data_IF_564445821964
#
_entry.id   IF_564445821964
#
_cell.length_a   1.000
_cell.length_b   1.000
_cell.length_c   1.000
_cell.angle_alpha   90.00
_cell.angle_beta   90.00
_cell.angle_gamma   90.00
#
_symmetry.space_group_name_H-M   'P 1'
#
loop_
_entity.id
_entity.type
_entity.pdbx_description
1 polymer ?
#
# COMPACT_ATOMS: atom_id res chain seq x y z
N UNK A 1 -19.29 28.75 -32.58
CA UNK A 1 -18.39 28.86 -31.34
C UNK A 1 -18.51 27.55 -30.55
N UNK A 2 -17.49 26.63 -30.79
CA UNK A 2 -17.54 25.15 -30.44
C UNK A 2 -16.76 25.13 -29.44
N UNK A 3 -17.67 24.99 -27.54
CA UNK A 3 -17.31 24.83 -26.44
C UNK A 3 -16.01 24.07 -26.54
N UNK A 4 -15.17 24.57 -25.46
CA UNK A 4 -13.53 23.50 -25.68
C UNK A 4 -14.18 22.09 -25.04
N UNK A 5 -13.79 20.98 -25.37
CA UNK A 5 -13.79 19.97 -24.94
C UNK A 5 -13.04 19.80 -23.94
N UNK A 6 -13.49 19.84 -22.40
CA UNK A 6 -13.10 19.43 -21.81
C UNK A 6 -13.02 18.19 -21.68
N UNK A 7 -11.60 17.87 -22.16
CA UNK A 7 -11.07 16.37 -21.50
C UNK A 7 -10.99 16.36 -20.50
N UNK A 8 -11.88 15.24 -19.91
CA UNK A 8 -12.24 14.74 -18.25
C UNK A 8 -10.92 14.84 -17.43
N UNK A 9 -10.36 14.99 -17.03
CA UNK A 9 -9.13 14.37 -15.95
C UNK A 9 -9.30 13.62 -15.88
N UNK A 10 -8.78 12.48 -16.19
CA UNK A 10 -8.96 11.24 -15.77
C UNK A 10 -8.49 11.03 -13.85
N UNK A 11 -10.03 10.67 -12.95
CA UNK A 11 -10.54 10.82 -12.04
C UNK A 11 -10.11 9.67 -11.34
N UNK A 12 -8.79 10.19 -10.81
CA UNK A 12 -7.72 8.69 -10.24
C UNK A 12 -8.87 8.26 -8.80
N UNK A 13 -8.98 6.59 -9.22
CA UNK A 13 -9.36 6.04 -8.28
C UNK A 13 -8.49 5.18 -7.62
N UNK A 14 -8.89 5.36 -6.18
CA UNK A 14 -8.37 4.53 -4.95
C UNK A 14 -8.86 4.24 -4.36
N UNK A 15 -8.68 2.37 -3.94
CA UNK A 15 -8.97 1.79 -2.73
C UNK A 15 -8.00 1.86 -1.66
N UNK A 16 -8.82 1.82 -0.20
CA UNK A 16 -8.25 1.82 0.69
C UNK A 16 -9.17 0.20 1.71
N UNK A 17 -8.19 -0.69 1.92
CA UNK A 17 -8.58 -1.89 2.23
C UNK A 17 -8.51 -2.18 3.79
N UNK A 18 -9.54 -1.89 5.07
CA UNK A 18 -8.89 -1.43 6.32
C UNK A 18 -9.03 -0.17 6.31
N UNK A 19 -9.71 0.62 7.28
CA UNK A 19 -10.03 1.88 7.78
C UNK A 19 -9.60 2.31 9.46
N UNK A 20 -9.28 1.76 9.90
CA UNK A 20 -8.91 2.17 11.65
C UNK A 20 -9.40 3.51 11.78
N UNK A 21 -8.75 4.51 11.89
CA UNK A 21 -9.32 5.62 12.28
C UNK A 21 -9.86 6.23 11.26
N UNK A 22 -9.28 6.28 9.75
CA UNK A 22 -9.47 6.95 8.76
C UNK A 22 -8.61 8.23 8.28
N UNK A 23 -7.50 8.19 9.12
CA UNK A 23 -6.46 8.93 8.81
C UNK A 23 -5.80 8.86 7.20
N UNK A 24 -5.67 7.79 6.52
CA UNK A 24 -4.73 7.36 6.05
C UNK A 24 -5.91 7.67 4.58
N UNK A 25 -7.17 7.37 4.42
CA UNK A 25 -7.98 7.67 2.91
C UNK A 25 -8.42 9.06 3.17
N UNK A 26 -8.60 9.52 4.02
CA UNK A 26 -8.84 11.25 4.98
C UNK A 26 -7.67 11.74 4.21
N UNK A 27 -6.16 11.67 4.06
CA UNK A 27 -5.39 12.01 3.67
C UNK A 27 -5.19 12.21 1.92
N UNK A 28 -5.48 10.68 1.55
CA UNK A 28 -5.50 10.40 0.16
C UNK A 28 -6.49 11.31 -0.66
N UNK A 29 -7.77 11.43 0.32
CA UNK A 29 -8.66 12.19 -0.58
C UNK A 29 -8.12 13.32 -0.62
N UNK A 30 -7.38 14.22 0.23
CA UNK A 30 -7.32 15.64 0.63
C UNK A 30 -6.53 15.65 -0.20
N UNK A 31 -5.14 15.19 -0.54
CA UNK A 31 -3.76 15.67 -1.99
C UNK A 31 -4.17 15.19 -3.30
N UNK A 32 -5.07 14.36 -3.32
CA UNK A 32 -5.66 13.87 -4.60
C UNK A 32 -6.93 14.25 -4.81
N UNK A 33 -7.57 15.95 -5.26
CA UNK A 33 -8.49 16.38 -5.37
C UNK A 33 -9.30 15.91 -6.61
N UNK A 34 -10.29 15.82 -6.41
CA UNK A 34 -10.85 14.87 -7.82
C UNK A 34 -11.13 13.43 -7.42
N UNK A 35 -10.33 12.59 -6.90
CA UNK A 35 -9.95 11.26 -6.66
C UNK A 35 -11.43 10.90 -6.25
N UNK A 36 -12.31 9.36 -6.98
CA UNK A 36 -13.17 8.65 -6.12
C UNK A 36 -12.21 8.02 -5.18
N UNK A 37 -12.41 7.70 -3.92
CA UNK A 37 -11.68 7.13 -2.99
C UNK A 37 -12.69 6.31 -1.98
N UNK A 38 -12.45 4.72 -2.21
CA UNK A 38 -13.01 4.13 -1.95
C UNK A 38 -12.78 3.66 -0.22
N UNK A 39 -13.40 3.13 0.62
CA UNK A 39 -12.23 2.42 1.98
C UNK A 39 -13.22 1.01 2.08
N UNK A 40 -12.72 0.34 2.70
CA UNK A 40 -13.67 -1.02 2.90
C UNK A 40 -13.18 -1.30 4.54
N UNK A 41 -14.00 -1.71 4.77
CA UNK A 41 -13.38 -1.97 6.12
C UNK A 41 -14.49 -3.11 6.61
N UNK A 42 -14.42 -4.11 7.10
CA UNK A 42 -14.65 -5.01 7.94
C UNK A 42 -15.93 -5.50 8.98
N UNK A 43 -14.73 -4.27 10.00
CA UNK A 43 -16.19 -4.50 11.57
C UNK A 43 -16.48 -3.00 11.24
N UNK A 44 -17.77 -3.41 11.98
CA UNK A 44 -18.70 -1.92 11.83
C UNK A 44 -18.18 -1.00 13.01
N UNK A 45 -17.85 -2.00 14.33
CA UNK A 45 -17.48 -1.52 15.33
C UNK A 45 -16.40 -0.13 15.14
N UNK A 46 -15.79 -0.81 14.13
CA UNK A 46 -13.90 0.23 14.03
C UNK A 46 -14.61 1.47 13.25
N UNK A 47 -15.43 1.56 12.36
CA UNK A 47 -16.42 2.30 11.38
C UNK A 47 -17.02 3.26 12.42
N UNK A 48 -18.07 2.60 13.10
CA UNK A 48 -18.35 3.48 14.53
C UNK A 48 -17.82 4.25 14.98
N UNK A 49 -16.67 3.55 15.87
CA UNK A 49 -15.89 4.50 16.56
C UNK A 49 -15.23 5.51 15.96
N UNK A 50 -14.50 4.99 14.45
CA UNK A 50 -14.01 6.28 13.46
C UNK A 50 -14.65 7.46 13.82
N UNK A 51 -16.04 7.15 13.79
CA UNK A 51 -17.09 8.43 13.32
C UNK A 51 -17.56 9.16 14.07
N UNK A 52 -17.45 8.60 15.41
CA UNK A 52 -18.14 9.01 16.59
C UNK A 52 -17.11 9.69 17.56
N UNK A 53 -16.07 9.04 17.88
CA UNK A 53 -14.72 8.95 18.67
C UNK A 53 -13.96 9.89 18.00
N UNK A 54 -13.57 9.22 16.87
CA UNK A 54 -12.34 10.20 16.26
C UNK A 54 -12.58 11.36 15.24
N UNK A 55 -13.93 11.57 15.25
CA UNK A 55 -14.58 12.57 13.88
C UNK A 55 -14.33 12.34 12.63
N UNK A 56 -14.08 11.29 12.29
CA UNK A 56 -14.23 11.15 10.92
C UNK A 56 -15.01 11.01 10.35
N UNK A 57 -14.84 12.18 8.58
CA UNK A 57 -16.34 12.67 8.17
C UNK A 57 -16.79 11.49 6.94
N UNK A 58 -17.83 11.28 6.96
CA UNK A 58 -18.34 9.77 6.60
C UNK A 58 -19.15 10.50 4.90
N UNK A 59 -18.51 11.50 4.80
CA UNK A 59 -18.50 12.35 3.40
C UNK A 59 -17.64 13.16 3.19
N UNK A 60 -17.33 13.28 1.86
CA UNK A 60 -17.64 12.50 0.78
C UNK A 60 -16.75 11.43 0.81
N UNK A 61 -16.24 10.76 1.31
CA UNK A 61 -16.10 9.32 1.14
C UNK A 61 -16.51 8.25 1.07
N UNK A 62 -16.37 7.05 0.32
CA UNK A 62 -17.49 6.40 -0.05
C UNK A 62 -16.92 5.07 1.01
N UNK A 63 -17.46 4.59 2.18
CA UNK A 63 -17.40 3.83 3.24
C UNK A 63 -18.07 2.84 2.98
N UNK A 64 -17.84 1.17 2.66
CA UNK A 64 -18.05 0.12 2.69
C UNK A 64 -17.89 -0.47 3.98
N UNK A 65 -19.21 -1.34 4.22
CA UNK A 65 -18.79 -2.44 5.19
C UNK A 65 -19.05 -3.73 4.47
N UNK A 66 -17.37 -4.44 4.35
CA UNK A 66 -17.45 -5.53 3.78
C UNK A 66 -16.08 -6.06 3.54
N UNK A 67 -16.37 -7.71 3.36
CA UNK A 67 -14.84 -7.79 3.85
C UNK A 67 -14.22 -7.37 2.36
N UNK A 68 -13.03 -7.97 2.11
CA UNK A 68 -12.32 -6.88 0.51
C UNK A 68 -12.38 -7.85 -0.25
N UNK A 69 -12.55 -8.98 -0.37
CA UNK A 69 -12.57 -10.24 -1.37
C UNK A 69 -13.65 -9.92 -1.60
N UNK A 70 -14.54 -9.91 -1.05
CA UNK A 70 -16.09 -9.83 -1.60
C UNK A 70 -16.70 -8.61 -2.27
N UNK A 71 -15.74 -7.60 -1.58
CA UNK A 71 -15.92 -5.86 -2.15
C UNK A 71 -15.19 -6.29 -3.41
N UNK A 72 -14.12 -6.86 -3.72
CA UNK A 72 -13.18 -7.12 -5.32
C UNK A 72 -14.20 -7.86 -5.62
N UNK A 73 -14.24 -8.92 -5.59
CA UNK A 73 -15.99 -9.72 -6.45
C UNK A 73 -16.74 -9.18 -7.09
N UNK A 74 -17.01 -8.26 -6.39
CA UNK A 74 -18.66 -7.35 -6.73
C UNK A 74 -18.42 -6.58 -7.91
N UNK A 75 -16.85 -6.61 -8.22
CA UNK A 75 -17.05 -6.17 -9.56
C UNK A 75 -16.54 -4.48 -9.96
N UNK A 76 -16.97 -3.81 -10.94
CA UNK A 76 -16.78 -2.65 -11.31
C UNK A 76 -15.28 -2.24 -11.91
N UNK A 77 -14.97 -0.87 -12.10
CA UNK A 77 -13.96 0.19 -12.45
C UNK A 77 -12.70 -0.51 -11.71
N UNK A 78 -11.31 -0.44 -12.45
CA UNK A 78 -10.20 -0.88 -11.84
C UNK A 78 -9.70 0.41 -11.28
N UNK A 79 -9.00 0.53 -10.41
CA UNK A 79 -8.62 0.77 -9.51
C UNK A 79 -6.84 1.44 -10.01
N UNK A 80 -6.14 2.41 -9.75
CA UNK A 80 -5.08 3.14 -9.88
C UNK A 80 -4.45 2.66 -8.83
N UNK A 81 -4.44 3.14 -7.57
CA UNK A 81 -3.72 2.88 -6.39
C UNK A 81 -4.67 2.02 -5.51
N UNK A 82 -4.59 1.15 -4.88
CA UNK A 82 -4.31 0.15 -3.76
C UNK A 82 -3.83 0.31 -2.71
N UNK A 83 -4.43 0.72 -1.60
CA UNK A 83 -3.58 0.88 -0.23
C UNK A 83 -4.17 -0.41 0.91
N UNK A 84 -3.52 -1.24 0.87
CA UNK A 84 -4.01 -2.22 1.85
C UNK A 84 -3.09 -2.33 3.65
N UNK A 85 -4.09 -1.78 4.85
CA UNK A 85 -3.58 -1.86 5.74
C UNK A 85 -4.79 -2.06 6.62
N UNK A 86 -4.97 -3.58 6.57
CA UNK A 86 -5.74 -4.34 7.32
C UNK A 86 -5.53 -5.55 8.13
N UNK A 87 -4.93 -5.07 9.28
CA UNK A 87 -4.41 -6.08 10.22
C UNK A 87 -5.87 -6.38 10.86
N UNK A 88 -5.76 -7.64 11.93
CA UNK A 88 -6.44 -8.29 12.52
C UNK A 88 -6.30 -7.32 14.08
N UNK A 89 -7.21 -7.32 15.22
CA UNK A 89 -7.12 -7.44 16.57
C UNK A 89 -6.02 -7.69 17.21
N UNK A 90 -4.87 -8.75 16.88
CA UNK A 90 -4.08 -9.28 17.17
C UNK A 90 -2.71 -8.65 16.67
N UNK A 91 -2.49 -7.97 15.74
CA UNK A 91 -1.46 -7.22 15.29
C UNK A 91 -1.28 -8.56 14.10
N UNK A 92 -1.90 -9.24 13.46
CA UNK A 92 -1.65 -10.36 12.56
C UNK A 92 -2.12 -9.82 10.85
N UNK A 93 -0.90 -9.78 10.11
CA UNK A 93 -1.85 -9.17 8.85
C UNK A 93 -2.42 -10.83 7.73
N UNK A 94 -3.99 -10.64 7.79
CA UNK A 94 -4.65 -12.37 7.92
C UNK A 94 -3.80 -12.97 6.51
N UNK A 95 -3.32 -14.34 6.44
CA UNK A 95 -3.01 -14.81 5.25
C UNK A 95 -3.93 -14.49 4.24
N UNK A 96 -5.43 -14.61 4.41
CA UNK A 96 -6.44 -14.50 2.84
C UNK A 96 -5.90 -13.28 2.28
N UNK A 97 -5.37 -12.23 3.03
CA UNK A 97 -5.17 -10.79 2.01
C UNK A 97 -3.55 -11.27 1.38
N UNK A 98 -3.16 -12.92 1.52
CA UNK A 98 -1.75 -12.89 0.95
C UNK A 98 -1.41 -13.78 0.59
N UNK A 99 -2.55 -14.72 0.23
CA UNK A 99 -1.89 -16.07 0.04
C UNK A 99 -2.16 -15.85 -1.91
N UNK A 100 -0.94 -16.80 -1.96
CA UNK A 100 -0.73 -16.25 -3.68
C UNK A 100 -1.58 -16.97 -4.70
N UNK A 101 -2.36 -17.68 -3.55
CA UNK A 101 -3.59 -18.86 -4.64
C UNK A 101 -4.96 -18.53 -4.11
N UNK A 102 -4.87 -17.31 -3.24
CA UNK A 102 -6.26 -16.78 -2.24
C UNK A 102 -6.91 -16.10 -3.83
N UNK A 103 -8.01 -15.99 -3.17
CA UNK A 103 -9.19 -15.07 -4.25
C UNK A 103 -9.19 -14.02 -3.90
N UNK A 104 -8.74 -13.20 -3.02
CA UNK A 104 -8.13 -11.68 -2.85
C UNK A 104 -7.05 -11.40 -3.84
N UNK A 105 -6.06 -11.85 -3.82
CA UNK A 105 -5.29 -11.69 -4.75
C UNK A 105 -5.40 -11.80 -5.99
N UNK A 106 -6.35 -12.55 -6.57
CA UNK A 106 -6.85 -13.14 -7.58
C UNK A 106 -7.96 -11.70 -7.77
N UNK A 107 -8.24 -11.52 -7.39
CA UNK A 107 -9.18 -10.31 -7.40
C UNK A 107 -8.99 -9.02 -7.45
N UNK A 108 -7.80 -8.92 -6.39
CA UNK A 108 -7.17 -7.75 -6.57
C UNK A 108 -6.25 -7.41 -8.12
N UNK A 109 -5.93 -8.52 -8.51
CA UNK A 109 -4.56 -8.12 -9.49
C UNK A 109 -5.89 -8.04 -10.27
N UNK A 110 -7.00 -8.54 -11.02
CA UNK A 110 -7.84 -8.48 -12.08
C UNK A 110 -8.82 -6.53 -11.31
N UNK A 111 -8.41 -6.30 -10.19
CA UNK A 111 -9.37 -4.76 -10.34
C UNK A 111 -8.13 -3.96 -10.56
N UNK A 112 -6.98 -3.78 -10.83
CA UNK A 112 -6.10 -3.15 -10.96
C UNK A 112 -5.93 -2.32 -12.33
N UNK A 113 -5.42 -0.76 -12.55
CA UNK A 113 -5.79 -0.82 -13.77
C UNK A 113 -3.99 -1.12 -14.55
N UNK A 114 -4.53 -1.60 -15.91
CA UNK A 114 -3.63 -2.45 -16.60
C UNK A 114 -2.16 -2.29 -16.97
N UNK A 115 -1.99 -0.63 -17.01
CA UNK A 115 -0.54 -0.26 -17.53
C UNK A 115 -0.28 0.44 -16.37
N UNK A 116 -0.16 0.83 -15.22
CA UNK A 116 0.06 1.69 -14.29
C UNK A 116 -0.52 1.51 -12.62
N UNK A 117 -1.63 0.31 -12.50
CA UNK A 117 -1.75 0.01 -11.49
C UNK A 117 -1.49 -0.26 -10.18
N UNK A 118 -1.13 -0.07 -9.31
CA UNK A 118 -0.09 0.04 -7.62
C UNK A 118 -0.98 -0.21 -6.94
N UNK A 119 -0.65 -1.40 -6.25
CA UNK A 119 -0.49 -1.72 -5.00
C UNK A 119 0.36 -1.22 -3.61
N UNK A 120 0.05 -0.62 -2.04
CA UNK A 120 0.84 -0.79 -1.46
C UNK A 120 0.23 -1.28 -0.52
N UNK A 121 1.17 -2.00 0.43
CA UNK A 121 0.67 -2.70 1.22
C UNK A 121 1.31 -2.26 2.54
N UNK A 122 1.27 -1.98 3.79
CA UNK A 122 1.14 -1.70 5.51
C UNK A 122 1.92 -2.70 5.95
N UNK A 123 3.24 -3.16 6.51
CA UNK A 123 3.53 -4.10 6.70
C UNK A 123 4.19 -4.12 8.00
N UNK A 124 3.95 -4.39 9.31
CA UNK A 124 4.63 -4.28 10.58
C UNK A 124 6.54 -5.33 9.77
N UNK A 125 7.32 -5.19 10.55
CA UNK A 125 8.73 -5.31 10.46
C UNK A 125 8.64 -6.67 11.50
N UNK A 126 8.57 -8.01 11.06
CA UNK A 126 8.46 -9.14 12.16
C UNK A 126 10.23 -9.15 12.54
N UNK A 127 9.75 -9.46 13.90
CA UNK A 127 10.67 -9.17 15.35
C UNK A 127 11.22 -11.02 14.80
N UNK A 128 11.05 -11.86 14.09
CA UNK A 128 11.73 -12.86 13.88
C UNK A 128 13.33 -13.20 14.07
N UNK A 129 14.21 -12.22 14.72
CA UNK A 129 15.46 -12.73 15.07
C UNK A 129 15.20 -13.44 16.70
N UNK A 130 13.92 -13.12 17.43
CA UNK A 130 13.85 -13.98 18.46
C UNK A 130 13.41 -15.55 19.10
N UNK A 131 13.13 -16.15 17.82
CA UNK A 131 12.85 -17.33 17.85
C UNK A 131 12.95 -18.83 17.55
N UNK A 132 14.46 -18.13 17.61
CA UNK A 132 15.87 -19.58 16.98
C UNK A 132 16.83 -19.32 18.39
N UNK A 133 17.24 -19.99 19.03
CA UNK A 133 17.79 -20.62 20.29
C UNK A 133 19.30 -20.03 19.48
N UNK A 134 20.14 -19.11 19.72
CA UNK A 134 21.88 -19.13 19.46
C UNK A 134 22.36 -17.89 18.79
N UNK A 135 22.47 -16.82 19.59
CA UNK A 135 23.43 -15.68 18.96
C UNK A 135 23.31 -14.63 18.24
N UNK A 136 23.63 -13.99 18.59
CA UNK A 136 23.73 -12.12 17.84
C UNK A 136 22.64 -11.76 17.13
N UNK A 137 21.72 -11.53 18.19
CA UNK A 137 21.00 -10.20 18.37
C UNK A 137 21.73 -8.67 18.00
N UNK A 138 22.67 -8.26 18.61
CA UNK A 138 22.98 -7.03 18.68
C UNK A 138 23.60 -6.75 17.60
N UNK A 139 24.05 -7.55 16.74
CA UNK A 139 24.86 -7.29 14.76
C UNK A 139 23.62 -6.58 14.22
N UNK A 140 22.86 -7.00 14.12
CA UNK A 140 21.39 -6.61 13.06
C UNK A 140 21.00 -5.30 12.63
N UNK A 141 21.39 -4.29 14.36
CA UNK A 141 21.50 -2.58 14.63
C UNK A 141 22.69 -2.05 13.82
N UNK A 142 23.33 -2.62 13.31
CA UNK A 142 24.56 -1.93 13.08
C UNK A 142 24.71 -1.91 11.63
N UNK A 143 23.52 -2.22 10.50
CA UNK A 143 23.34 -1.98 9.24
C UNK A 143 22.39 -1.11 9.07
N UNK A 144 21.60 -0.86 10.15
CA UNK A 144 20.27 0.12 9.22
C UNK A 144 19.30 -0.63 8.29
N UNK A 145 19.14 -1.75 8.41
CA UNK A 145 18.36 -2.61 7.95
C UNK A 145 17.54 -4.02 8.34
N UNK A 146 16.39 -3.83 8.75
CA UNK A 146 15.55 -4.61 9.88
C UNK A 146 15.65 -5.55 9.15
N UNK A 147 16.15 -7.08 9.22
CA UNK A 147 16.74 -8.24 8.75
C UNK A 147 14.78 -9.00 8.25
N UNK A 148 14.63 -9.09 7.12
CA UNK A 148 13.47 -9.72 6.61
C UNK A 148 13.01 -10.66 7.02
N UNK A 149 11.98 -11.21 8.09
CA UNK A 149 11.26 -11.82 8.54
C UNK A 149 10.96 -12.80 7.72
N UNK A 150 10.99 -14.30 7.94
CA UNK A 150 10.30 -15.29 7.12
C UNK A 150 9.14 -15.51 6.18
N UNK A 151 8.19 -14.70 7.63
CA UNK A 151 6.50 -14.34 7.18
C UNK A 151 6.90 -12.95 6.26
N UNK A 152 7.35 -11.43 6.39
CA UNK A 152 7.12 -10.50 5.32
C UNK A 152 7.66 -11.38 4.10
N UNK A 153 9.04 -11.88 4.40
CA UNK A 153 9.43 -12.58 2.84
C UNK A 153 8.33 -12.20 2.13
N UNK A 154 7.37 -13.90 2.63
CA UNK A 154 6.15 -14.50 1.78
C UNK A 154 5.00 -13.65 1.19
N UNK A 155 4.83 -12.82 1.80
CA UNK A 155 3.81 -11.62 1.46
C UNK A 155 4.34 -10.65 0.43
N UNK A 156 5.60 -10.28 0.96
CA UNK A 156 6.37 -9.50 -0.55
C UNK A 156 6.17 -10.37 -1.90
N UNK A 157 6.56 -12.01 -1.63
CA UNK A 157 6.72 -12.91 -3.07
C UNK A 157 4.96 -13.26 -3.59
N UNK A 158 4.03 -13.16 -2.63
CA UNK A 158 2.95 -13.15 -3.30
C UNK A 158 2.08 -12.28 -3.75
N UNK A 159 2.41 -11.00 -3.58
CA UNK A 159 2.42 -9.78 -4.12
C UNK A 159 2.66 -9.51 -5.27
N UNK A 160 4.43 -9.76 -5.65
CA UNK A 160 5.40 -9.86 -6.79
C UNK A 160 4.66 -10.94 -7.85
N UNK A 161 4.22 -12.09 -7.32
CA UNK A 161 3.75 -13.23 -8.14
C UNK A 161 2.87 -12.52 -8.92
N UNK A 162 1.46 -12.26 -8.06
CA UNK A 162 0.58 -11.58 -8.82
C UNK A 162 -0.05 -10.37 -9.82
N UNK A 163 1.00 -9.76 -8.86
CA UNK A 163 0.28 -8.04 -9.45
C UNK A 163 1.93 -7.46 -10.77
N UNK A 164 3.30 -7.89 -10.26
CA UNK A 164 4.29 -7.47 -10.93
C UNK A 164 5.23 -7.35 -10.45
N UNK A 165 6.12 -6.22 -10.80
CA UNK A 165 7.08 -5.64 -10.07
C UNK A 165 6.82 -5.52 -8.66
N UNK A 166 7.46 -5.45 -7.68
CA UNK A 166 7.40 -5.01 -6.49
C UNK A 166 8.88 -5.02 -6.00
N UNK A 167 8.92 -3.91 -4.97
CA UNK A 167 9.95 -3.23 -3.88
C UNK A 167 9.14 -2.89 -2.52
N UNK A 168 10.24 -3.10 -1.67
CA UNK A 168 9.45 -2.44 -0.50
C UNK A 168 10.75 -1.20 0.04
N UNK A 169 10.30 -0.75 0.93
CA UNK A 169 10.78 0.55 1.87
C UNK A 169 10.47 0.47 3.28
N UNK A 170 11.58 0.28 3.72
CA UNK A 170 12.08 -0.40 5.39
C UNK A 170 12.10 1.04 6.12
N UNK A 171 11.64 1.54 7.60
CA UNK A 171 11.79 3.09 8.07
C UNK A 171 11.65 1.86 9.59
N UNK A 172 12.89 1.17 9.61
CA UNK A 172 13.69 0.22 10.43
C UNK A 172 13.17 1.17 12.16
N UNK A 173 13.19 2.34 12.35
CA UNK A 173 12.59 3.10 14.01
C UNK A 173 11.19 3.09 13.91
N UNK A 174 10.24 3.20 13.07
CA UNK A 174 9.20 2.39 12.84
C UNK A 174 8.74 1.30 12.87
N UNK A 175 9.27 0.18 13.14
CA UNK A 175 8.98 -0.83 12.58
C UNK A 175 8.27 -1.20 11.83
N UNK A 176 8.42 -0.54 10.58
CA UNK A 176 7.41 -0.34 9.40
C UNK A 176 8.28 -0.80 8.06
N UNK A 177 7.19 -1.11 6.93
CA UNK A 177 7.53 -1.73 5.81
C UNK A 177 6.44 -1.58 4.93
N UNK A 178 6.75 -0.45 4.00
CA UNK A 178 6.01 -0.46 2.94
C UNK A 178 6.25 -1.22 1.89
N UNK A 179 5.86 -2.31 1.39
CA UNK A 179 5.91 -2.95 -0.06
C UNK A 179 4.79 -2.42 -1.07
N UNK A 180 5.30 -2.37 -1.98
CA UNK A 180 5.02 -1.56 -3.54
C UNK A 180 4.99 -2.92 -4.41
N UNK A 181 4.01 -3.05 -5.09
CA UNK A 181 3.38 -4.06 -6.10
C UNK A 181 3.02 -3.31 -7.40
N UNK A 182 3.43 -2.96 -8.65
CA UNK A 182 3.03 -2.44 -9.54
C UNK A 182 2.91 -3.06 -10.91
N UNK A 183 1.92 -3.08 -11.68
CA UNK A 183 1.95 -3.31 -13.13
C UNK A 183 2.52 -2.24 -13.86
N UNK A 184 3.45 -3.17 -14.20
CA UNK A 184 4.78 -2.80 -15.04
C UNK A 184 5.17 -3.45 -16.11
N UNK A 185 4.91 -3.16 -17.31
CA UNK A 185 4.97 -4.13 -18.80
C UNK A 185 6.40 -3.55 -18.69
N UNK A 186 7.11 -4.67 -19.41
CA UNK A 186 8.95 -4.38 -19.42
C UNK A 186 9.39 -5.60 -18.28
N UNK A 187 10.69 -5.81 -18.65
CA UNK A 187 11.43 -6.42 -18.25
C UNK A 187 12.08 -5.83 -16.59
N UNK A 188 12.66 -6.59 -15.90
CA UNK A 188 12.45 -6.73 -14.25
C UNK A 188 14.17 -5.49 -14.61
N UNK A 189 13.72 -3.73 -14.45
CA UNK A 189 14.90 -2.76 -14.36
C UNK A 189 15.69 -3.41 -12.88
N UNK A 190 17.11 -3.13 -13.52
CA UNK A 190 18.31 -2.93 -12.36
C UNK A 190 17.93 -1.82 -11.33
N UNK A 191 18.65 -2.58 -9.78
CA UNK A 191 17.73 -1.47 -8.95
C UNK A 191 18.15 -0.34 -8.70
N UNK A 192 19.47 0.24 -9.25
CA UNK A 192 19.40 1.71 -9.12
C UNK A 192 18.54 2.20 -10.30
N UNK A 193 18.43 2.00 -11.49
CA UNK A 193 17.99 2.44 -12.24
C UNK A 193 16.25 2.79 -12.13
N UNK A 194 15.58 2.03 -10.99
CA UNK A 194 14.21 2.21 -10.53
C UNK A 194 14.60 2.99 -9.28
N UNK A 195 15.46 2.72 -8.51
CA UNK A 195 15.72 3.98 -7.19
C UNK A 195 15.67 5.39 -7.74
N UNK A 196 16.60 5.39 -9.26
CA UNK A 196 16.87 6.66 -9.51
C UNK A 196 16.01 7.15 -10.65
N UNK A 197 14.63 6.59 -10.59
CA UNK A 197 13.89 6.98 -11.64
C UNK A 197 12.74 7.25 -11.08
N UNK A 198 12.41 6.30 -9.48
CA UNK A 198 11.64 6.96 -8.10
C UNK A 198 12.41 8.22 -7.13
N UNK A 199 13.17 8.49 -7.47
CA UNK A 199 13.90 9.86 -6.55
C UNK A 199 13.35 10.70 -7.60
N UNK A 200 13.90 10.48 -8.92
CA UNK A 200 13.81 11.72 -9.73
C UNK A 200 12.01 12.18 -10.10
N UNK A 201 11.23 11.08 -10.08
CA UNK A 201 9.73 11.31 -10.02
C UNK A 201 9.34 11.90 -9.12
N UNK A 202 10.01 11.82 -7.01
CA UNK A 202 9.65 12.14 -5.72
C UNK A 202 9.38 13.35 -5.78
N UNK A 203 10.47 14.51 -6.34
CA UNK A 203 10.23 15.93 -6.15
C UNK A 203 8.94 16.48 -6.94
N UNK A 204 8.54 15.64 -7.83
CA UNK A 204 7.17 16.21 -8.44
C UNK A 204 6.30 15.80 -7.52
N UNK A 205 6.05 14.42 -6.67
CA UNK A 205 4.89 14.13 -6.34
C UNK A 205 5.26 15.02 -5.05
N UNK A 206 5.95 15.32 -4.24
CA UNK A 206 6.47 16.05 -2.81
C UNK A 206 5.78 17.38 -3.08
N UNK A 207 6.09 18.07 -4.56
CA UNK A 207 5.83 19.12 -4.35
C UNK A 207 4.34 19.40 -5.08
N UNK A 208 3.85 18.45 -6.01
CA UNK A 208 2.39 18.10 -6.04
C UNK A 208 1.49 18.07 -4.88
N UNK A 209 1.58 17.37 -3.81
CA UNK A 209 1.10 16.54 -2.74
C UNK A 209 1.78 17.56 -1.41
N UNK A 210 2.13 18.74 -1.62
CA UNK A 210 2.55 19.87 -0.27
C UNK A 210 3.12 18.78 0.61
N UNK A 211 4.31 17.89 0.73
CA UNK A 211 4.41 17.24 1.76
C UNK A 211 5.38 17.88 2.38
N UNK A 212 5.58 17.46 4.01
CA UNK A 212 6.19 18.23 4.93
C UNK A 212 7.65 17.62 4.94
N UNK A 213 8.00 16.88 4.41
CA UNK A 213 9.20 16.33 4.48
C UNK A 213 9.73 15.34 2.90
N UNK A 214 11.02 15.63 2.28
CA UNK A 214 11.27 14.73 1.32
C UNK A 214 11.16 13.25 1.65
N UNK A 215 10.87 12.46 0.44
CA UNK A 215 10.48 11.32 1.15
C UNK A 215 12.00 10.40 0.40
N UNK A 216 12.83 11.33 -0.58
CA UNK A 216 14.16 10.70 -0.67
C UNK A 216 15.03 9.99 -0.49
N UNK A 217 14.82 10.16 1.64
CA UNK A 217 15.70 9.57 2.10
C UNK A 217 15.45 8.31 2.99
N UNK A 218 13.79 7.77 2.91
CA UNK A 218 13.35 6.57 3.16
C UNK A 218 13.86 5.98 1.79
N UNK A 219 13.92 6.58 0.48
CA UNK A 219 14.05 5.43 -0.68
C UNK A 219 15.52 5.19 -0.96
N UNK A 220 16.17 5.97 -0.33
CA UNK A 220 17.60 5.63 -0.24
C UNK A 220 18.17 4.54 1.11
N UNK A 221 17.75 4.81 2.34
CA UNK A 221 17.85 3.63 3.03
C UNK A 221 17.54 2.40 3.20
N UNK A 222 15.90 2.59 2.72
CA UNK A 222 14.86 1.60 3.03
C UNK A 222 14.49 0.57 2.03
N UNK A 223 15.41 0.97 0.60
CA UNK A 223 14.91 0.52 -0.42
C UNK A 223 16.10 -0.42 -0.92
N UNK A 224 14.97 -2.08 -1.14
CA UNK A 224 14.85 -3.65 -1.57
C UNK A 224 13.57 -3.70 -2.60
N UNK A 225 14.74 -4.24 -3.37
CA UNK A 225 13.87 -5.12 -4.30
C UNK A 225 13.55 -6.39 -4.18
N UNK A 226 12.22 -6.77 -5.01
CA UNK A 226 11.76 -8.38 -4.66
C UNK A 226 11.88 -8.83 -6.06
N UNK A 227 13.11 -10.22 -5.19
CA UNK A 227 12.93 -11.04 -6.69
C UNK A 227 12.17 -12.34 -6.97
#
# INVERSE_FOLDING_TARGET
MQEPNCLAVPFMRVLCIGHGGGSLPLFLASKFQGAVVHVVEIDPVVVTASIQAMGFPPAPLSLFISDADDFLLAGGEPYDLVAVDAYDGDDVFPNKLWDPDGAFLRSLSGRLHPDHGTVVVNLHADSDVFSGEGGDGAAAFAGGILPMGRYVSQVCRAYRSRVGMAFKVSVPWLCNISLVACRRRGGSPARNALVGSLIAGGDRVELALDLPFPCVEYLKRGFALID
#
